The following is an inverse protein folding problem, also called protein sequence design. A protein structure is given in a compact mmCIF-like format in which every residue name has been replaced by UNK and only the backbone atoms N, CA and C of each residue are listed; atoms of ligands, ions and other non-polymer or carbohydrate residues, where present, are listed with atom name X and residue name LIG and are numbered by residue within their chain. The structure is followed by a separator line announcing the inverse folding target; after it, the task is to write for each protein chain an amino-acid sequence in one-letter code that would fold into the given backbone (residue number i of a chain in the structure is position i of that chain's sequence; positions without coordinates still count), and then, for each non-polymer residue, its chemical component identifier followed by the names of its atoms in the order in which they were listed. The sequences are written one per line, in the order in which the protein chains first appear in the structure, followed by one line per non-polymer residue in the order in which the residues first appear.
data_IF_836162200385
#
_entry.id   IF_836162200385
#
_cell.length_a   1.000
_cell.length_b   1.000
_cell.length_c   1.000
_cell.angle_alpha   90.00
_cell.angle_beta   90.00
_cell.angle_gamma   90.00
#
_symmetry.space_group_name_H-M   'P 1'
#
loop_
_entity.id
_entity.type
_entity.pdbx_description
1 polymer ?
#
# COMPACT_ATOMS: atom_id res chain seq x y z
N UNK A 1 12.65 21.74 -58.88
CA UNK A 1 12.14 20.96 -57.94
C UNK A 1 11.49 20.95 -57.39
N UNK A 2 9.97 21.27 -57.59
CA UNK A 2 8.85 21.77 -56.45
C UNK A 2 8.57 20.57 -55.79
N UNK A 3 8.73 20.15 -54.37
CA UNK A 3 8.74 19.08 -53.40
C UNK A 3 7.01 19.22 -53.11
N UNK A 4 6.14 18.20 -54.27
CA UNK A 4 5.21 18.07 -53.99
C UNK A 4 4.57 17.81 -51.70
N UNK A 5 3.78 19.02 -51.27
CA UNK A 5 3.50 19.07 -50.16
C UNK A 5 1.91 18.05 -50.41
N UNK A 6 1.89 16.74 -50.00
CA UNK A 6 0.77 16.41 -49.72
C UNK A 6 0.04 16.77 -48.52
N UNK A 7 -1.14 17.60 -49.10
CA UNK A 7 -1.71 17.87 -47.68
C UNK A 7 -2.81 16.96 -47.25
N UNK A 8 -2.64 17.27 -46.04
CA UNK A 8 -3.36 16.13 -44.99
C UNK A 8 -4.78 16.10 -45.11
N UNK A 9 -5.27 15.06 -45.42
CA UNK A 9 -6.87 15.11 -45.73
C UNK A 9 -7.53 14.92 -44.38
N UNK A 10 -9.35 15.80 -44.01
CA UNK A 10 -9.69 15.48 -42.99
C UNK A 10 -10.25 14.53 -42.61
N UNK A 11 -10.39 13.52 -43.37
CA UNK A 11 -10.74 12.01 -43.56
C UNK A 11 -9.21 11.40 -42.83
N UNK A 12 -7.85 11.93 -43.26
CA UNK A 12 -6.82 11.03 -41.97
C UNK A 12 -6.90 11.14 -41.04
N UNK A 13 -7.13 12.72 -40.48
CA UNK A 13 -7.31 13.07 -39.00
C UNK A 13 -7.92 12.57 -38.10
N UNK A 14 -9.41 12.23 -38.80
CA UNK A 14 -10.38 11.51 -38.47
C UNK A 14 -10.30 10.02 -38.21
N UNK A 15 -9.57 9.44 -39.16
CA UNK A 15 -8.99 7.82 -38.70
C UNK A 15 -8.00 7.31 -37.69
N UNK A 16 -7.25 8.87 -37.92
CA UNK A 16 -5.91 8.92 -36.81
C UNK A 16 -6.17 8.98 -35.36
N UNK A 17 -7.26 9.94 -35.28
CA UNK A 17 -8.48 10.39 -34.05
C UNK A 17 -9.30 9.01 -33.74
N UNK A 18 -9.78 8.59 -34.83
CA UNK A 18 -10.33 7.22 -34.29
C UNK A 18 -9.61 6.07 -33.73
N UNK A 19 -8.48 5.83 -34.76
CA UNK A 19 -7.55 5.06 -34.22
C UNK A 19 -6.73 5.46 -32.37
N UNK A 20 -6.84 6.50 -32.64
CA UNK A 20 -5.35 7.02 -31.18
C UNK A 20 -7.18 7.27 -29.75
N UNK A 21 -8.47 6.85 -30.43
CA UNK A 21 -9.48 6.92 -28.89
C UNK A 21 -9.43 5.11 -28.73
N UNK A 22 -9.00 4.42 -30.10
CA UNK A 22 -9.63 2.54 -29.57
C UNK A 22 -8.08 2.14 -28.61
N UNK A 23 -6.77 2.81 -29.23
CA UNK A 23 -5.94 2.39 -28.49
C UNK A 23 -5.98 3.10 -26.94
N UNK A 24 -6.78 4.03 -26.67
CA UNK A 24 -6.52 5.22 -25.62
C UNK A 24 -7.65 4.23 -24.39
N UNK A 25 -8.60 3.49 -24.75
CA UNK A 25 -9.38 3.03 -24.14
C UNK A 25 -8.78 1.52 -23.35
N UNK A 26 -8.34 1.20 -24.66
CA UNK A 26 -7.36 -0.18 -24.21
C UNK A 26 -6.95 0.05 -23.20
N UNK A 27 -5.92 0.70 -23.37
CA UNK A 27 -4.45 1.34 -22.31
C UNK A 27 -4.99 1.29 -21.07
N UNK A 28 -6.13 2.76 -21.01
CA UNK A 28 -6.76 2.50 -19.90
C UNK A 28 -7.17 1.83 -19.24
N UNK A 29 -7.62 0.51 -19.72
CA UNK A 29 -7.95 -0.64 -18.69
C UNK A 29 -6.91 -1.11 -18.36
N UNK A 30 -5.92 -1.68 -19.16
CA UNK A 30 -4.66 -1.97 -18.55
C UNK A 30 -3.99 -1.92 -17.81
N UNK A 31 -4.22 0.03 -17.31
CA UNK A 31 -3.34 1.33 -16.96
C UNK A 31 -3.96 1.00 -15.04
N UNK A 32 -4.91 0.53 -15.15
CA UNK A 32 -5.68 0.94 -13.87
C UNK A 32 -5.62 -0.34 -12.78
N UNK A 33 -5.71 -1.43 -13.85
CA UNK A 33 -5.18 -3.18 -12.94
C UNK A 33 -4.27 -2.90 -12.83
N UNK A 34 -2.78 -2.60 -13.90
CA UNK A 34 -1.52 -2.67 -12.86
C UNK A 34 -1.60 -1.81 -11.96
N UNK A 35 -1.85 -0.47 -11.83
CA UNK A 35 -1.89 0.62 -10.98
C UNK A 35 -2.29 0.23 -9.52
N UNK A 36 -3.19 -1.11 -9.43
CA UNK A 36 -3.83 -1.70 -8.46
C UNK A 36 -2.96 -2.73 -7.89
N UNK A 37 -2.47 -2.97 -8.81
CA UNK A 37 -1.41 -4.58 -8.21
C UNK A 37 -0.43 -3.90 -7.86
N UNK A 38 0.21 -2.91 -8.54
CA UNK A 38 1.65 -2.46 -7.59
C UNK A 38 1.15 -1.70 -6.48
N UNK A 39 -0.12 -1.09 -6.16
CA UNK A 39 -0.39 -0.40 -4.81
C UNK A 39 -0.57 -2.10 -3.80
N UNK A 40 -1.29 -3.00 -3.81
CA UNK A 40 -1.32 -4.08 -3.00
C UNK A 40 -0.17 -4.68 -3.03
N UNK A 41 0.63 -4.96 -3.82
CA UNK A 41 2.13 -5.46 -3.84
C UNK A 41 3.25 -4.24 -2.91
N UNK A 42 3.19 -2.93 -3.12
CA UNK A 42 3.81 -2.09 -2.65
C UNK A 42 3.60 -2.45 -0.77
N UNK A 43 2.22 -2.26 -0.57
CA UNK A 43 1.60 -2.21 0.77
C UNK A 43 1.86 -3.74 1.81
N UNK A 44 1.96 -4.54 0.68
CA UNK A 44 2.23 -5.94 1.34
C UNK A 44 4.07 -5.83 1.79
N UNK A 45 4.22 -5.48 0.57
CA UNK A 45 5.85 -5.51 1.07
C UNK A 45 6.45 -4.71 2.32
N UNK A 46 5.66 -3.61 2.52
CA UNK A 46 5.65 -2.51 3.41
C UNK A 46 5.14 -3.30 4.60
N UNK A 47 4.16 -4.22 4.69
CA UNK A 47 3.59 -5.20 5.79
C UNK A 47 4.87 -6.01 6.34
N UNK A 48 5.66 -6.52 5.37
CA UNK A 48 6.33 -7.39 5.34
C UNK A 48 7.51 -6.73 6.23
N UNK A 49 7.79 -5.32 5.25
CA UNK A 49 9.47 -5.48 5.71
C UNK A 49 9.17 -4.61 7.43
N UNK A 50 8.20 -4.18 7.71
CA UNK A 50 7.84 -3.90 9.19
C UNK A 50 7.68 -5.06 10.45
N UNK A 51 7.71 -5.94 9.87
CA UNK A 51 7.13 -7.49 10.39
C UNK A 51 8.60 -7.79 10.69
N UNK A 52 9.41 -7.77 9.55
CA UNK A 52 10.31 -8.28 9.75
C UNK A 52 11.59 -7.59 10.49
N UNK A 53 10.99 -6.11 10.65
CA UNK A 53 12.09 -4.66 11.51
C UNK A 53 11.32 -5.16 12.92
N UNK A 54 10.62 -5.79 13.42
CA UNK A 54 9.74 -5.83 14.58
C UNK A 54 10.86 -7.40 15.04
N UNK A 55 10.48 -8.39 14.31
CA UNK A 55 11.17 -9.30 14.73
C UNK A 55 12.28 -9.32 14.95
N UNK A 56 13.44 -8.57 13.96
CA UNK A 56 14.85 -8.51 14.17
C UNK A 56 15.11 -7.26 15.34
N UNK A 57 13.88 -6.36 15.68
CA UNK A 57 14.26 -5.49 16.81
C UNK A 57 14.43 -6.68 18.27
N UNK A 58 13.42 -7.19 18.27
CA UNK A 58 12.77 -8.02 19.74
C UNK A 58 14.07 -9.11 19.58
N UNK A 59 14.80 -9.96 18.74
CA UNK A 59 15.52 -10.68 18.34
C UNK A 59 16.99 -10.49 18.94
N UNK A 60 17.07 -8.94 18.75
CA UNK A 60 18.89 -7.95 18.65
C UNK A 60 18.80 -7.77 20.07
N UNK A 61 17.42 -7.16 20.35
CA UNK A 61 17.04 -6.65 21.69
C UNK A 61 16.59 -7.49 22.72
N UNK A 62 16.12 -8.58 22.83
CA UNK A 62 15.30 -9.64 23.51
C UNK A 62 15.10 -9.02 24.85
N UNK A 63 14.39 -7.68 23.89
CA UNK A 63 12.80 -7.22 24.53
C UNK A 63 12.23 -6.62 23.73
N UNK A 64 10.77 -6.56 24.45
CA UNK A 64 9.23 -5.72 23.23
C UNK A 64 9.97 -4.50 23.31
N UNK A 65 9.45 -3.90 21.90
CA UNK A 65 9.41 -2.30 21.92
C UNK A 65 8.67 -1.42 22.96
N UNK A 66 9.65 -1.07 23.69
CA UNK A 66 8.85 0.58 24.29
C UNK A 66 8.46 1.73 23.70
N UNK A 67 7.28 1.78 24.15
CA UNK A 67 6.57 3.11 23.46
C UNK A 67 6.79 4.57 24.26
N UNK A 68 7.72 5.04 23.07
CA UNK A 68 8.62 6.13 23.98
C UNK A 68 7.73 7.59 23.80
N UNK A 69 7.40 8.03 23.44
CA UNK A 69 5.98 9.08 23.97
C UNK A 69 4.67 8.53 24.20
N UNK A 70 3.72 7.23 23.80
CA UNK A 70 3.20 7.00 25.01
C UNK A 70 1.65 7.11 23.79
N UNK A 71 1.97 7.41 21.75
CA UNK A 71 0.84 7.42 21.34
C UNK A 71 0.31 6.34 20.92
N UNK A 72 0.54 5.16 21.22
CA UNK A 72 0.72 3.42 21.05
C UNK A 72 0.58 2.79 19.54
N UNK A 73 1.51 3.73 18.49
CA UNK A 73 2.38 3.51 17.24
C UNK A 73 3.72 3.08 17.94
N UNK A 74 4.36 1.84 17.19
CA UNK A 74 5.58 1.43 17.34
C UNK A 74 6.73 1.64 16.20
N UNK A 75 6.04 3.04 15.26
CA UNK A 75 6.49 2.06 13.76
C UNK A 75 7.36 3.75 13.74
N UNK A 76 7.05 4.61 14.58
CA UNK A 76 8.93 5.36 14.85
C UNK A 76 9.54 4.96 15.87
N UNK A 77 9.32 4.21 17.09
CA UNK A 77 10.61 3.21 17.62
C UNK A 77 11.17 3.02 16.24
N UNK A 78 10.67 1.82 15.85
CA UNK A 78 11.51 1.15 14.61
C UNK A 78 12.28 1.74 13.88
N UNK A 79 11.99 3.27 13.66
CA UNK A 79 13.01 4.36 12.57
C UNK A 79 14.04 4.41 13.78
N UNK A 80 13.56 5.04 14.87
CA UNK A 80 14.67 5.68 15.92
C UNK A 80 15.51 4.55 16.48
N UNK A 81 15.20 3.70 16.46
CA UNK A 81 16.15 2.30 16.97
C UNK A 81 17.08 1.91 15.58
N UNK A 82 16.62 2.59 13.92
CA UNK A 82 17.32 2.70 13.00
C UNK A 82 17.42 0.80 12.51
N UNK A 83 16.13 0.29 12.96
CA UNK A 83 15.76 -1.35 12.30
C UNK A 83 15.34 -0.84 10.58
N UNK A 84 14.27 0.51 10.95
CA UNK A 84 13.24 0.90 9.82
C UNK A 84 14.33 1.70 9.00
N UNK A 85 15.11 2.17 7.78
CA UNK A 85 15.66 3.30 6.91
C UNK A 85 14.47 4.15 6.58
N UNK A 86 13.84 3.61 6.35
CA UNK A 86 12.57 5.19 6.08
C UNK A 86 11.22 4.65 6.30
N UNK A 87 10.60 5.74 6.63
CA UNK A 87 8.88 5.28 6.55
C UNK A 87 8.45 4.07 5.69
N UNK A 88 7.18 3.40 6.19
CA UNK A 88 6.71 2.99 4.65
C UNK A 88 6.06 3.87 3.53
N UNK A 89 6.12 3.06 2.57
CA UNK A 89 5.19 4.35 1.50
C UNK A 89 3.88 4.00 1.19
N UNK A 90 3.30 4.32 1.69
CA UNK A 90 1.54 4.28 2.14
C UNK A 90 0.73 5.27 0.91
N UNK A 91 -0.45 5.15 0.46
CA UNK A 91 -1.43 5.65 0.14
C UNK A 91 -1.37 7.21 1.04
N UNK A 92 -1.25 8.35 0.19
CA UNK A 92 -1.45 10.05 0.87
C UNK A 92 -2.78 9.75 1.87
N UNK A 93 -3.89 9.09 1.71
CA UNK A 93 -4.65 9.13 2.23
C UNK A 93 -4.56 7.93 3.21
N UNK A 94 -4.09 7.10 3.11
CA UNK A 94 -4.46 6.31 4.30
C UNK A 94 -3.26 6.57 5.65
N UNK A 95 -3.40 6.41 6.88
CA UNK A 95 -2.77 6.28 8.00
C UNK A 95 -2.42 4.88 8.43
N UNK A 96 -1.56 5.16 8.84
CA UNK A 96 -0.68 3.16 8.96
C UNK A 96 -0.10 3.41 10.80
N UNK A 97 -0.63 2.66 11.25
CA UNK A 97 0.42 2.22 12.75
C UNK A 97 0.83 1.23 12.97
N UNK A 98 1.84 1.04 13.64
CA UNK A 98 2.54 -0.21 14.40
C UNK A 98 1.90 -0.53 15.61
N UNK A 99 0.71 -1.42 15.94
CA UNK A 99 0.36 -1.52 17.18
C UNK A 99 0.11 -2.72 17.92
N UNK A 100 0.13 -2.72 19.28
CA UNK A 100 0.45 -3.97 19.85
C UNK A 100 -0.67 -4.73 20.93
N UNK A 101 -1.10 -5.52 20.61
CA UNK A 101 -2.08 -6.23 21.67
C UNK A 101 -1.39 -6.99 22.13
N UNK A 102 -1.80 -7.31 24.03
CA UNK A 102 -1.23 -7.92 25.22
C UNK A 102 -2.31 -8.92 25.33
N UNK A 103 -2.21 -10.32 25.59
CA UNK A 103 -3.01 -11.45 25.45
C UNK A 103 -2.97 -11.35 27.06
N UNK A 104 -2.98 -10.70 28.10
CA UNK A 104 -2.75 -10.15 29.50
C UNK A 104 -1.77 -12.09 30.49
N UNK A 105 -1.19 -12.33 29.67
CA UNK A 105 -0.46 -13.93 29.86
C UNK A 105 1.01 -13.04 29.82
N UNK A 106 1.33 -11.93 29.71
CA UNK A 106 2.64 -11.19 29.08
C UNK A 106 3.34 -11.67 27.45
N UNK A 107 2.67 -12.64 26.85
CA UNK A 107 2.63 -12.50 25.47
C UNK A 107 1.72 -11.49 24.49
N UNK A 108 3.20 -10.55 23.98
CA UNK A 108 2.97 -9.09 22.77
C UNK A 108 2.47 -9.93 21.78
N UNK A 109 1.44 -9.82 20.72
CA UNK A 109 1.50 -9.79 19.12
C UNK A 109 1.40 -8.27 18.84
N UNK A 110 2.08 -7.66 17.23
CA UNK A 110 2.53 -6.88 16.95
C UNK A 110 1.40 -6.81 15.32
N UNK A 111 0.97 -5.90 15.36
CA UNK A 111 -0.17 -6.30 14.39
C UNK A 111 0.11 -4.57 13.71
N UNK A 112 -0.13 -4.16 12.48
CA UNK A 112 0.09 -3.49 11.68
C UNK A 112 -1.87 -2.84 11.25
N UNK A 113 -2.16 -1.59 11.90
CA UNK A 113 -3.18 -0.75 11.41
C UNK A 113 -3.38 0.04 10.73
N UNK A 114 -4.05 0.09 9.68
CA UNK A 114 -4.31 1.31 8.40
C UNK A 114 -5.59 2.05 8.76
N UNK A 115 -5.80 2.82 8.80
CA UNK A 115 -6.83 3.39 9.07
C UNK A 115 -7.09 4.11 7.44
N UNK A 116 -8.36 3.51 7.03
CA UNK A 116 -8.32 4.06 5.83
C UNK A 116 -10.15 5.10 5.85
N UNK A 117 -10.06 6.21 6.33
CA UNK A 117 -11.91 6.73 7.17
C UNK A 117 -11.25 8.21 5.78
N UNK A 118 -10.14 8.73 5.84
CA UNK A 118 -9.75 9.26 4.78
C UNK A 118 -9.70 9.28 3.05
N UNK A 119 -9.32 7.53 3.02
CA UNK A 119 -9.17 7.48 1.52
C UNK A 119 -10.35 6.73 1.01
N UNK A 120 -10.38 7.29 -0.76
CA UNK A 120 -11.77 6.91 -1.31
C UNK A 120 -11.79 5.74 -1.96
N UNK A 121 -13.67 5.27 -2.06
CA UNK A 121 -13.77 4.01 -1.91
C UNK A 121 -13.13 2.82 -2.98
N UNK A 122 -11.96 3.40 -3.54
CA UNK A 122 -11.33 2.43 -4.62
C UNK A 122 -9.91 2.17 -3.92
N UNK A 123 -9.47 2.89 -3.47
CA UNK A 123 -8.60 2.24 -2.45
C UNK A 123 -8.34 1.85 -1.03
N UNK A 124 -10.05 2.17 -0.41
CA UNK A 124 -10.10 1.31 0.38
C UNK A 124 -10.64 -0.16 0.00
N UNK A 125 -11.52 -0.09 -0.81
CA UNK A 125 -12.13 -1.68 -1.67
C UNK A 125 -10.93 -2.47 -1.88
N UNK A 126 -9.45 -1.90 -2.55
CA UNK A 126 -8.35 -2.26 -2.82
C UNK A 126 -7.65 -2.90 -1.50
N UNK A 127 -7.66 -2.16 -0.61
CA UNK A 127 -6.80 -3.07 0.47
C UNK A 127 -7.56 -4.09 1.55
N UNK A 128 -8.98 -3.78 1.57
CA UNK A 128 -10.38 -4.56 2.02
C UNK A 128 -9.82 -5.97 1.38
N UNK A 129 -9.62 -5.67 -0.03
CA UNK A 129 -9.31 -7.29 -0.27
C UNK A 129 -8.24 -7.74 -0.04
N UNK A 130 -6.89 -7.23 0.27
CA UNK A 130 -5.54 -7.90 1.12
C UNK A 130 -6.16 -7.81 1.95
N UNK A 131 -6.74 -7.40 3.08
CA UNK A 131 -6.96 -8.17 4.51
C UNK A 131 -7.64 -9.41 4.06
N UNK A 132 -8.63 -9.18 3.12
CA UNK A 132 -9.42 -10.56 3.32
C UNK A 132 -8.25 -12.02 2.83
N UNK A 133 -7.26 -11.27 1.91
CA UNK A 133 -6.60 -12.59 1.28
C UNK A 133 -5.25 -12.89 2.25
N UNK A 134 -5.02 -12.36 3.37
CA UNK A 134 -4.17 -12.25 4.10
C UNK A 134 -5.07 -12.77 5.96
N UNK A 135 -5.98 -11.82 6.23
CA UNK A 135 -6.96 -12.68 7.31
C UNK A 135 -7.97 -13.48 6.36
N UNK A 136 -7.72 -14.80 6.89
CA UNK A 136 -8.36 -15.69 6.49
C UNK A 136 -9.99 -16.08 7.21
N UNK A 137 -10.54 -14.56 7.06
CA UNK A 137 -11.76 -14.29 8.01
C UNK A 137 -12.06 -14.54 9.51
N UNK A 138 -11.02 -14.52 9.88
CA UNK A 138 -10.83 -14.75 11.41
C UNK A 138 -9.75 -13.70 12.01
N UNK A 139 -10.22 -12.40 12.87
CA UNK A 139 -10.12 -11.23 13.17
C UNK A 139 -8.65 -11.54 14.18
N UNK A 140 -8.31 -13.09 14.22
CA UNK A 140 -6.79 -13.29 14.94
C UNK A 140 -5.28 -13.14 13.89
N UNK A 141 -5.28 -13.00 12.95
CA UNK A 141 -4.05 -13.12 11.76
C UNK A 141 -3.77 -11.89 12.18
N UNK A 142 -2.19 -11.47 12.97
CA UNK A 142 -2.17 -10.02 13.55
C UNK A 142 -1.14 -9.30 12.67
N UNK A 143 -1.25 -9.58 11.32
CA UNK A 143 -0.71 -8.70 10.10
C UNK A 143 -0.82 -7.31 9.96
N UNK A 144 -2.37 -7.62 9.73
CA UNK A 144 -3.27 -6.10 9.02
C UNK A 144 -4.63 -6.31 9.66
N UNK A 145 -4.56 -4.53 10.30
CA UNK A 145 -5.90 -4.65 10.62
C UNK A 145 -6.62 -3.24 10.53
N UNK A 146 -7.83 -3.31 10.54
CA UNK A 146 -8.79 -2.20 9.72
C UNK A 146 -9.07 -1.54 10.77
N UNK A 147 -9.01 -0.07 11.07
CA UNK A 147 -9.57 1.16 12.12
C UNK A 147 -11.23 1.22 10.94
N UNK A 148 -12.21 0.97 11.59
CA UNK A 148 -13.47 1.60 11.06
C UNK A 148 -14.14 2.84 11.92
#
# INVERSE_FOLDING_TARGET
MVKDRRGFTLIEVLVAIGILLIIATVAGAFLVTSTDRAIKAGVLENCNNIMTAVNTSIASMQKHLEDSDGDGDYLDELIALNVLDRPPVKPSCAAWYLRRNDDGNGHYSYYVEIDLSSCNERVSHLLEEIDQDYDDGDGSSGNIRRES
#
